data_IF_585224910290
#
_entry.id   IF_585224910290
#
_cell.length_a   1.000
_cell.length_b   1.000
_cell.length_c   1.000
_cell.angle_alpha   90.00
_cell.angle_beta   90.00
_cell.angle_gamma   90.00
#
_symmetry.space_group_name_H-M   'P 1'
#
loop_
_entity.id
_entity.type
_entity.pdbx_description
1 polymer ?
#
# COMPACT_ATOMS: atom_id res chain seq x y z
N UNK A 1 -44.45 3.12 7.04
CA UNK A 1 -43.01 3.74 7.42
C UNK A 1 -41.90 2.99 6.99
N UNK A 2 -41.82 2.45 5.83
CA UNK A 2 -40.44 1.59 5.57
C UNK A 2 -39.18 2.21 5.75
N UNK A 3 -37.88 2.28 6.40
CA UNK A 3 -37.16 2.12 6.55
C UNK A 3 -36.26 1.73 5.11
N UNK A 4 -35.94 2.63 3.93
CA UNK A 4 -34.57 2.31 3.41
C UNK A 4 -33.14 1.64 4.07
N UNK A 5 -32.91 1.24 3.60
CA UNK A 5 -31.11 0.84 4.16
C UNK A 5 -30.59 1.47 3.74
N UNK A 6 -29.84 2.24 4.80
CA UNK A 6 -28.52 3.32 4.27
C UNK A 6 -27.27 3.15 3.32
N UNK A 7 -27.95 3.89 2.06
CA UNK A 7 -27.28 4.31 1.38
C UNK A 7 -25.59 3.74 1.04
N UNK A 8 -25.23 2.95 1.58
CA UNK A 8 -23.96 2.36 1.45
C UNK A 8 -22.98 3.44 0.65
N UNK A 9 -21.91 4.17 1.54
CA UNK A 9 -21.23 4.86 0.81
C UNK A 9 -19.82 4.30 0.15
N UNK A 10 -20.15 4.01 -1.02
CA UNK A 10 -19.87 3.23 -2.41
C UNK A 10 -18.45 3.97 -2.52
N UNK A 11 -17.25 4.15 -1.19
CA UNK A 11 -15.73 4.34 -1.87
C UNK A 11 -15.35 3.64 -3.38
N UNK A 12 -14.99 4.11 -4.68
CA UNK A 12 -13.91 3.47 -5.52
C UNK A 12 -13.42 2.74 -4.88
N UNK A 13 -12.75 1.95 -4.78
CA UNK A 13 -11.36 0.60 -4.11
C UNK A 13 -11.27 -0.55 -5.96
N UNK A 14 -10.02 -0.31 -5.72
CA UNK A 14 -9.56 -1.74 -6.46
C UNK A 14 -8.78 -2.25 -5.49
N UNK A 15 -8.37 -3.47 -5.63
CA UNK A 15 -6.99 -4.45 -4.92
C UNK A 15 -6.01 -4.75 -6.11
N UNK A 16 -5.00 -4.67 -5.98
CA UNK A 16 -3.46 -5.44 -6.53
C UNK A 16 -2.94 -6.34 -5.89
N UNK A 17 -3.14 -7.43 -6.47
CA UNK A 17 -2.43 -8.89 -6.19
C UNK A 17 -1.77 -9.79 -7.46
N UNK A 18 -0.84 -11.09 -6.79
CA UNK A 18 -0.32 -11.76 -7.59
C UNK A 18 -1.00 -12.58 -8.98
N UNK A 19 -2.91 -12.93 -8.11
CA UNK A 19 -3.18 -14.02 -8.68
C UNK A 19 -4.55 -13.03 -9.72
N UNK A 20 -4.21 -12.03 -9.57
CA UNK A 20 -4.82 -11.16 -11.43
C UNK A 20 -4.25 -11.18 -12.45
N UNK A 21 -5.16 -11.46 -13.71
CA UNK A 21 -4.48 -11.22 -14.97
C UNK A 21 -3.87 -10.42 -15.25
N UNK A 22 -2.64 -10.46 -16.57
CA UNK A 22 -2.27 -9.08 -16.52
C UNK A 22 -3.04 -8.14 -17.25
N UNK A 23 -4.54 -7.99 -18.03
CA UNK A 23 -5.16 -7.62 -18.04
C UNK A 23 -6.01 -6.88 -17.47
N UNK A 24 -6.18 -7.89 -16.32
CA UNK A 24 -7.28 -7.19 -15.19
C UNK A 24 -5.97 -5.90 -14.99
N UNK A 25 -4.92 -6.31 -14.01
CA UNK A 25 -3.53 -4.95 -13.76
C UNK A 25 -3.46 -4.25 -14.89
N UNK A 26 -3.72 -4.43 -15.92
CA UNK A 26 -3.11 -3.08 -16.69
C UNK A 26 -4.32 -2.14 -16.94
N UNK A 27 -5.22 -2.53 -16.78
CA UNK A 27 -6.87 -1.59 -16.67
C UNK A 27 -6.58 -1.20 -15.24
N UNK A 28 -6.44 -1.86 -13.98
CA UNK A 28 -6.22 -1.30 -13.02
C UNK A 28 -5.89 -0.38 -13.03
N UNK A 29 -4.32 0.12 -13.37
CA UNK A 29 -3.36 0.60 -13.14
C UNK A 29 -3.90 1.89 -14.12
N UNK A 30 -4.27 2.03 -14.86
CA UNK A 30 -4.86 3.03 -16.19
C UNK A 30 -6.19 3.45 -15.38
N UNK A 31 -6.77 3.17 -15.16
CA UNK A 31 -7.92 3.74 -13.97
C UNK A 31 -7.39 4.30 -12.81
N UNK A 32 -6.37 3.97 -12.43
CA UNK A 32 -5.72 4.60 -11.01
C UNK A 32 -5.18 6.14 -11.53
N UNK A 33 -4.50 5.72 -12.76
CA UNK A 33 -3.70 6.96 -12.89
C UNK A 33 -4.74 8.35 -13.37
N UNK A 34 -5.43 7.64 -13.98
CA UNK A 34 -7.27 9.11 -14.03
C UNK A 34 -8.15 9.27 -12.75
N UNK A 35 -7.46 8.49 -11.90
CA UNK A 35 -8.01 9.04 -10.41
C UNK A 35 -9.57 8.33 -10.02
N UNK A 36 -9.68 7.25 -10.91
CA UNK A 36 -11.54 6.94 -10.76
C UNK A 36 -11.53 5.94 -9.08
N UNK A 37 -10.00 5.14 -9.08
CA UNK A 37 -9.62 4.88 -7.40
C UNK A 37 -9.34 5.83 -6.51
N UNK A 38 -10.16 5.75 -5.58
CA UNK A 38 -9.80 6.20 -4.12
C UNK A 38 -9.03 5.67 -3.04
N UNK A 39 -9.60 3.86 -2.98
CA UNK A 39 -8.69 3.11 -2.09
C UNK A 39 -7.89 2.21 -3.08
N UNK A 40 -6.46 1.68 -2.77
CA UNK A 40 -6.12 0.56 -3.35
C UNK A 40 -5.51 -0.25 -1.87
N UNK A 41 -6.00 -1.71 -1.97
CA UNK A 41 -5.45 -2.25 -1.76
C UNK A 41 -4.20 -3.47 -2.45
N UNK A 42 -3.28 -3.50 -1.72
CA UNK A 42 -1.93 -3.84 -2.17
C UNK A 42 -1.75 -4.92 -1.35
N UNK A 43 -0.63 -6.28 -1.77
CA UNK A 43 0.07 -6.73 -0.70
C UNK A 43 1.38 -5.98 -0.70
N UNK A 44 2.08 -6.55 0.83
CA UNK A 44 3.57 -5.69 0.95
C UNK A 44 4.38 -6.44 0.16
N UNK A 45 4.30 -7.30 -0.45
CA UNK A 45 5.45 -7.95 -1.44
C UNK A 45 5.30 -7.78 -2.86
N UNK A 46 4.23 -6.92 -3.15
CA UNK A 46 4.00 -5.90 -4.70
C UNK A 46 4.66 -4.63 -4.21
N UNK A 47 4.18 -3.85 -3.28
CA UNK A 47 4.76 -2.64 -2.98
C UNK A 47 6.25 -2.79 -2.85
N UNK A 48 6.90 -3.51 -1.94
CA UNK A 48 8.67 -3.56 -1.98
C UNK A 48 8.90 -3.91 -3.63
N UNK A 49 8.72 -4.39 -4.51
CA UNK A 49 9.04 -4.11 -5.97
C UNK A 49 9.67 -3.52 -6.54
N UNK A 50 10.57 -3.24 -7.02
CA UNK A 50 10.94 -2.29 -8.17
C UNK A 50 9.79 -1.60 -8.49
N UNK A 51 9.02 -2.89 -9.43
CA UNK A 51 8.48 -2.18 -10.53
C UNK A 51 6.98 -1.62 -9.75
N UNK A 52 6.65 -1.05 -9.01
CA UNK A 52 6.12 -0.69 -7.91
C UNK A 52 6.00 0.60 -7.79
N UNK A 53 6.82 0.94 -7.44
CA UNK A 53 7.61 2.20 -7.16
C UNK A 53 7.67 2.68 -8.62
N UNK A 54 8.24 2.10 -9.73
CA UNK A 54 8.46 2.60 -11.01
C UNK A 54 6.82 3.45 -11.54
N UNK A 55 5.78 2.10 -11.00
CA UNK A 55 4.43 2.52 -11.57
C UNK A 55 3.92 3.74 -11.24
N UNK A 56 4.27 4.22 -9.59
CA UNK A 56 3.88 4.63 -9.16
C UNK A 56 4.21 6.14 -9.57
N UNK A 57 5.69 6.28 -10.38
CA UNK A 57 6.65 7.49 -10.28
C UNK A 57 6.06 7.39 -12.09
N UNK A 58 5.43 6.95 -12.61
CA UNK A 58 4.89 6.61 -14.30
C UNK A 58 5.99 6.29 -15.16
N UNK A 59 6.90 5.28 -14.48
CA UNK A 59 7.90 4.47 -15.30
C UNK A 59 6.83 3.10 -15.48
N UNK A 60 7.26 2.93 -17.01
CA UNK A 60 6.83 1.48 -17.64
C UNK A 60 7.64 0.99 -18.10
N UNK A 61 8.05 -0.49 -17.90
CA UNK A 61 8.97 -1.24 -19.05
C UNK A 61 8.07 -2.15 -20.50
N UNK A 62 8.13 -1.69 -21.22
CA UNK A 62 7.56 -2.12 -22.55
C UNK A 62 8.16 -2.62 -23.72
N UNK A 63 8.09 -3.79 -24.17
CA UNK A 63 9.43 -4.61 -24.71
C UNK A 63 10.55 -4.48 -24.41
N UNK A 64 10.92 -4.22 -23.08
CA UNK A 64 12.43 -4.06 -23.18
C UNK A 64 12.71 -2.60 -23.08
N UNK A 65 11.61 -1.76 -23.12
CA UNK A 65 11.96 -0.54 -23.31
C UNK A 65 11.59 0.43 -22.11
N UNK A 66 12.26 1.26 -21.41
CA UNK A 66 11.43 2.35 -20.49
C UNK A 66 11.05 3.38 -21.18
N UNK A 67 9.64 3.31 -20.51
CA UNK A 67 8.29 4.49 -21.66
C UNK A 67 8.18 5.05 -20.11
N UNK A 68 7.75 6.51 -20.42
CA UNK A 68 7.29 7.69 -19.93
C UNK A 68 6.15 7.73 -19.86
N UNK A 69 5.40 7.94 -18.56
CA UNK A 69 3.56 7.73 -18.27
C UNK A 69 3.58 8.89 -17.53
N UNK A 70 1.70 9.06 -17.66
CA UNK A 70 1.82 9.62 -16.18
C UNK A 70 1.95 9.10 -14.96
N UNK A 71 2.09 9.52 -13.88
CA UNK A 71 2.20 9.11 -12.78
C UNK A 71 0.91 8.55 -11.86
N UNK A 72 0.71 8.11 -10.90
CA UNK A 72 -0.30 7.91 -9.56
C UNK A 72 -0.48 9.08 -9.09
N UNK A 73 -1.57 9.30 -8.84
CA UNK A 73 -1.64 10.60 -7.94
C UNK A 73 -0.92 10.10 -6.56
N UNK A 74 -0.99 11.48 -6.00
CA UNK A 74 -0.38 11.53 -4.87
C UNK A 74 -1.05 11.02 -3.80
N UNK A 75 -0.31 9.86 -3.05
CA UNK A 75 -0.65 9.41 -1.95
C UNK A 75 -0.97 9.77 -0.89
N UNK A 76 -2.08 10.22 -0.62
CA UNK A 76 -2.28 10.98 0.69
C UNK A 76 -2.03 10.17 1.90
N UNK A 77 -2.26 8.70 1.89
CA UNK A 77 -2.48 8.27 3.33
C UNK A 77 -2.48 6.74 2.92
N UNK A 78 -1.56 5.85 3.95
CA UNK A 78 -1.12 4.34 3.91
C UNK A 78 -1.89 3.83 5.05
N UNK A 79 -2.78 2.78 5.07
CA UNK A 79 -2.80 2.13 6.14
C UNK A 79 -2.56 0.55 6.14
N UNK A 80 -1.47 0.40 6.89
CA UNK A 80 -0.49 -0.95 7.19
C UNK A 80 -1.68 -1.77 8.50
N UNK A 81 -2.21 -3.01 7.58
CA UNK A 81 -2.52 -3.65 8.24
C UNK A 81 -1.82 -4.74 9.15
N UNK A 82 -2.47 -5.15 9.94
CA UNK A 82 -1.14 -6.45 10.47
C UNK A 82 0.44 -5.95 10.49
N UNK A 83 0.96 -5.22 10.92
CA UNK A 83 1.46 -4.13 10.99
C UNK A 83 2.59 -5.03 12.43
N UNK A 84 2.50 -5.76 13.07
CA UNK A 84 2.81 -6.62 14.25
C UNK A 84 4.00 -7.52 13.19
N UNK A 85 3.22 -7.73 11.88
CA UNK A 85 4.70 -8.78 10.94
C UNK A 85 5.83 -8.08 10.88
N UNK A 86 6.13 -6.73 10.92
CA UNK A 86 7.66 -6.26 11.19
C UNK A 86 8.43 -6.83 11.97
N UNK A 87 8.12 -7.57 13.05
CA UNK A 87 8.76 -7.97 14.40
C UNK A 87 9.46 -9.15 14.53
N UNK A 88 10.70 -9.85 14.04
CA UNK A 88 11.48 -11.36 14.01
C UNK A 88 10.52 -12.07 15.39
N UNK A 89 10.10 -11.27 16.51
CA UNK A 89 9.76 -12.06 17.72
C UNK A 89 8.11 -12.23 17.42
N UNK A 90 7.63 -11.87 16.25
CA UNK A 90 5.84 -12.15 15.64
C UNK A 90 6.30 -13.16 15.58
N UNK A 91 5.05 -14.13 15.56
CA UNK A 91 4.93 -15.73 15.09
C UNK A 91 4.41 -15.54 13.55
N UNK A 92 3.87 -14.56 13.29
CA UNK A 92 3.55 -14.15 11.29
C UNK A 92 4.66 -12.99 10.96
N UNK A 93 6.28 -13.33 11.53
CA UNK A 93 7.15 -12.40 10.63
C UNK A 93 7.25 -12.66 9.06
N UNK A 94 7.26 -11.47 8.66
CA UNK A 94 7.30 -11.12 7.11
C UNK A 94 8.58 -10.18 6.57
N UNK A 95 9.68 -10.45 6.06
CA UNK A 95 10.33 -9.61 5.35
C UNK A 95 9.97 -8.61 4.84
N UNK A 96 9.16 -9.26 3.79
CA UNK A 96 8.48 -7.90 3.04
C UNK A 96 7.59 -6.25 4.03
N UNK A 97 7.64 -6.88 4.87
CA UNK A 97 6.98 -5.91 6.14
C UNK A 97 8.31 -4.70 6.27
N UNK A 98 9.86 -5.46 6.47
CA UNK A 98 10.59 -4.35 6.97
C UNK A 98 10.94 -3.20 5.65
N UNK A 99 10.80 -4.30 4.59
CA UNK A 99 11.14 -3.27 3.50
C UNK A 99 9.82 -2.27 3.30
N UNK A 100 8.96 -2.42 3.20
CA UNK A 100 7.67 -1.68 3.30
C UNK A 100 7.74 -0.28 4.09
N UNK A 101 8.14 -0.16 5.23
CA UNK A 101 8.47 0.92 5.94
C UNK A 101 9.38 1.80 4.53
N UNK A 102 10.71 1.37 4.56
CA UNK A 102 11.77 2.11 3.90
C UNK A 102 10.76 2.50 2.31
N UNK A 103 10.42 1.38 1.35
CA UNK A 103 9.57 1.67 0.25
C UNK A 103 8.82 3.02 0.68
N UNK A 104 7.84 2.71 1.34
CA UNK A 104 6.89 3.60 1.81
C UNK A 104 7.38 5.11 2.15
N UNK A 105 8.35 5.40 2.95
CA UNK A 105 9.07 6.87 3.46
C UNK A 105 9.88 6.95 2.46
N UNK A 106 10.65 6.28 2.16
CA UNK A 106 12.18 7.08 1.40
C UNK A 106 11.85 6.62 -0.27
N UNK A 107 11.01 5.76 -0.57
CA UNK A 107 10.61 5.73 -2.36
C UNK A 107 9.53 6.25 -2.75
N UNK A 108 8.27 6.27 -2.54
CA UNK A 108 7.25 7.00 -2.24
C UNK A 108 6.69 7.94 -1.49
N UNK A 109 7.53 8.69 -0.67
CA UNK A 109 7.37 10.01 -0.08
C UNK A 109 5.94 9.94 0.76
N UNK A 110 5.82 8.78 1.45
CA UNK A 110 4.55 8.79 2.17
C UNK A 110 4.86 9.62 3.38
N UNK A 111 4.52 10.17 4.21
CA UNK A 111 4.07 10.89 5.45
C UNK A 111 2.74 10.34 6.58
N UNK A 112 2.01 10.43 5.99
CA UNK A 112 0.68 10.10 6.40
C UNK A 112 0.91 8.54 6.39
N UNK A 113 1.10 7.48 7.98
CA UNK A 113 1.33 6.43 7.51
C UNK A 113 0.14 6.04 9.09
N UNK A 114 -0.72 5.06 8.69
CA UNK A 114 -1.64 4.69 10.06
C UNK A 114 -0.98 3.17 9.94
N UNK A 115 -0.69 2.29 11.28
CA UNK A 115 -0.29 0.80 11.46
C UNK A 115 -1.42 0.30 12.48
N UNK A 116 -2.03 -0.40 11.90
CA UNK A 116 -2.90 -1.41 12.88
C UNK A 116 -2.44 -3.02 12.72
N UNK A 117 -3.23 -3.16 14.42
CA UNK A 117 -2.54 -4.53 14.52
C UNK A 117 -3.37 -5.15 16.04
N UNK A 118 -4.21 -5.95 15.74
CA UNK A 118 -5.06 -6.50 16.91
C UNK A 118 -3.98 -6.60 18.19
N UNK A 119 -3.30 -7.32 18.02
CA UNK A 119 -2.26 -7.63 19.32
C UNK A 119 -0.88 -7.34 18.80
N UNK A 120 -0.12 -6.60 19.93
CA UNK A 120 1.67 -6.03 19.91
C UNK A 120 2.06 -6.03 21.26
N UNK A 121 3.03 -6.81 21.76
CA UNK A 121 3.90 -6.49 22.68
C UNK A 121 4.43 -4.80 22.59
N UNK A 122 5.18 -4.51 24.10
CA UNK A 122 6.05 -2.98 24.11
C UNK A 122 6.96 -3.09 22.71
N UNK A 123 7.57 -4.05 22.61
CA UNK A 123 8.92 -4.30 21.59
C UNK A 123 8.46 -4.36 20.42
N UNK A 124 7.46 -5.24 20.11
CA UNK A 124 6.86 -5.01 18.49
C UNK A 124 5.92 -3.78 18.47
N UNK A 125 5.51 -3.32 19.51
CA UNK A 125 5.43 -1.66 19.20
C UNK A 125 6.19 -0.35 18.56
N UNK A 126 7.16 -0.95 19.56
CA UNK A 126 8.81 -0.11 19.36
C UNK A 126 8.70 -0.91 17.48
N UNK A 127 9.18 -1.84 17.54
CA UNK A 127 9.21 -1.99 16.03
C UNK A 127 8.74 -1.57 14.77
N UNK A 128 7.51 -1.48 15.23
CA UNK A 128 6.43 -0.81 14.45
C UNK A 128 6.58 0.61 14.09
N UNK A 129 6.80 1.01 14.94
CA UNK A 129 6.83 3.01 15.53
C UNK A 129 8.92 3.28 14.36
N UNK A 130 9.65 2.32 14.88
CA UNK A 130 10.95 2.54 14.23
C UNK A 130 10.62 2.25 12.50
N UNK A 131 10.28 0.84 12.44
CA UNK A 131 9.79 0.63 10.78
C UNK A 131 9.14 1.56 9.47
N UNK A 132 7.90 2.34 10.34
CA UNK A 132 7.31 3.41 9.62
C UNK A 132 7.38 4.88 9.91
N UNK A 133 8.80 4.73 10.69
CA UNK A 133 9.01 6.35 10.67
C UNK A 133 7.57 6.94 12.16
N UNK A 134 7.33 5.98 13.13
CA UNK A 134 5.88 6.80 13.15
C UNK A 134 6.62 7.50 15.30
N UNK A 135 6.06 8.46 15.23
CA UNK A 135 6.91 9.26 16.15
C UNK A 135 5.53 9.08 17.81
N UNK A 136 6.29 8.66 18.59
CA UNK A 136 5.22 8.01 19.82
C UNK A 136 4.89 9.14 20.51
N UNK A 137 5.24 10.19 20.03
CA UNK A 137 4.18 11.52 20.38
C UNK A 137 2.84 11.80 18.98
N UNK A 138 1.54 11.13 19.20
CA UNK A 138 0.66 11.57 18.56
C UNK A 138 0.07 13.13 18.73
#
# INVERSE_FOLDING_TARGET
MSTQPSQLLRIPGACLNSTQTQKTKKKIIADIRKGVYKVLYVSPELVVTKNFADLVHGKEWVKGQRVECAPFPKIGFVCVDEAHCVSEWSHNFRPAYLRLGLVLCETLGVTNILALTATATIATLNSVMKCFAISPSG
#
